data_IF_550926473577
#
_entry.id   IF_550926473577
#
_cell.length_a   1.000
_cell.length_b   1.000
_cell.length_c   1.000
_cell.angle_alpha   90.00
_cell.angle_beta   90.00
_cell.angle_gamma   90.00
#
_symmetry.space_group_name_H-M   'P 1'
#
loop_
_entity.id
_entity.type
_entity.pdbx_description
1 polymer ?
#
# COMPACT_ATOMS: atom_id res chain seq x y z
N UNK A 1 -6.23 -18.17 12.66
CA UNK A 1 -7.19 -16.94 13.51
C UNK A 1 -6.06 -16.12 13.91
N UNK A 2 -4.86 -16.87 14.78
CA UNK A 2 -4.13 -15.96 14.95
C UNK A 2 -3.05 -14.61 14.25
N UNK A 3 -2.72 -14.84 13.03
CA UNK A 3 -2.53 -13.67 12.41
C UNK A 3 -2.89 -12.50 12.13
N UNK A 4 -4.17 -12.75 11.97
CA UNK A 4 -5.33 -11.74 11.95
C UNK A 4 -5.57 -10.64 13.09
N UNK A 5 -5.10 -11.65 14.32
CA UNK A 5 -5.66 -10.52 15.00
C UNK A 5 -4.27 -10.11 15.69
N UNK A 6 -2.41 -10.00 15.54
CA UNK A 6 -1.44 -9.60 15.31
C UNK A 6 -1.79 -8.19 14.17
N UNK A 7 -1.91 -9.09 13.32
CA UNK A 7 -2.23 -7.50 11.99
C UNK A 7 -2.78 -6.56 12.68
N UNK A 8 -4.31 -6.67 13.20
CA UNK A 8 -5.40 -5.54 13.37
C UNK A 8 -4.59 -5.25 15.01
N UNK A 9 -4.25 -5.25 15.73
CA UNK A 9 -3.33 -4.92 17.14
C UNK A 9 -2.19 -3.81 16.48
N UNK A 10 -0.98 -4.53 15.64
CA UNK A 10 -0.40 -3.50 14.58
C UNK A 10 -1.02 -2.65 13.86
N UNK A 11 -2.09 -2.36 13.35
CA UNK A 11 -3.12 -1.09 12.90
C UNK A 11 -3.08 -0.08 13.45
N UNK A 12 -3.94 -0.95 14.71
CA UNK A 12 -4.23 0.22 15.60
C UNK A 12 -3.11 0.93 16.54
N UNK A 13 -2.39 0.14 16.78
CA UNK A 13 -0.99 0.76 17.52
C UNK A 13 -0.31 2.13 16.36
N UNK A 14 -0.08 1.31 15.18
CA UNK A 14 0.55 2.58 14.42
C UNK A 14 -0.59 3.90 14.09
N UNK A 15 -1.94 3.89 14.02
CA UNK A 15 -2.66 4.95 14.00
C UNK A 15 -2.50 5.77 15.51
N UNK A 16 -2.48 5.12 16.41
CA UNK A 16 -2.25 5.97 17.75
C UNK A 16 -1.05 6.58 17.89
N UNK A 17 0.43 5.84 17.23
CA UNK A 17 1.60 6.42 17.17
C UNK A 17 1.28 8.07 16.27
N UNK A 18 0.35 7.45 14.75
CA UNK A 18 0.64 8.77 14.15
C UNK A 18 -0.51 9.47 14.50
N UNK A 19 -1.29 9.48 15.45
CA UNK A 19 -2.05 10.39 16.07
C UNK A 19 -1.14 11.17 17.14
N UNK A 20 -0.81 10.75 18.12
CA UNK A 20 0.23 11.64 18.87
C UNK A 20 1.45 12.20 17.76
N UNK A 21 2.18 11.44 16.70
CA UNK A 21 3.20 12.38 16.24
C UNK A 21 2.68 13.43 15.58
N UNK A 22 1.30 13.74 15.07
CA UNK A 22 0.27 15.06 14.58
C UNK A 22 0.60 15.59 15.33
N UNK A 23 0.08 15.30 16.63
CA UNK A 23 -0.46 16.08 17.42
C UNK A 23 0.44 16.85 18.19
N UNK A 24 1.80 15.96 18.42
CA UNK A 24 3.21 16.98 18.75
C UNK A 24 3.53 18.04 17.90
N UNK A 25 4.17 17.54 16.71
CA UNK A 25 4.16 18.04 15.27
C UNK A 25 3.40 19.00 15.68
N UNK A 26 1.88 19.24 15.46
CA UNK A 26 1.33 20.51 14.98
C UNK A 26 1.10 21.77 16.31
N UNK A 27 1.22 21.28 17.52
CA UNK A 27 1.40 21.80 18.82
C UNK A 27 2.78 23.02 18.66
N UNK A 28 3.72 22.31 18.01
CA UNK A 28 5.90 22.27 18.04
C UNK A 28 6.00 23.42 17.41
N UNK A 29 5.48 23.11 15.87
CA UNK A 29 5.09 24.03 14.68
C UNK A 29 4.24 25.25 15.34
N UNK A 30 2.95 25.37 15.88
CA UNK A 30 2.13 26.27 15.99
C UNK A 30 2.79 27.29 16.60
N UNK A 31 3.62 27.03 17.77
CA UNK A 31 4.48 27.59 18.73
C UNK A 31 5.55 28.32 18.37
N UNK A 32 6.25 27.60 17.34
CA UNK A 32 7.14 28.08 16.34
C UNK A 32 7.22 29.29 15.52
N UNK A 33 6.00 28.62 15.25
CA UNK A 33 5.57 29.75 13.88
C UNK A 33 4.89 30.98 14.53
N UNK A 34 4.14 30.92 15.92
CA UNK A 34 3.78 31.93 16.69
C UNK A 34 4.76 33.17 17.00
N UNK A 35 6.10 32.37 17.42
CA UNK A 35 7.00 32.73 17.89
C UNK A 35 7.49 34.03 16.42
N UNK A 36 8.01 33.24 15.16
CA UNK A 36 8.65 33.53 14.16
C UNK A 36 7.50 34.29 13.52
N UNK A 37 6.26 34.51 13.47
CA UNK A 37 5.36 35.55 12.74
C UNK A 37 5.41 36.65 13.18
N UNK A 38 5.27 36.97 14.65
CA UNK A 38 5.53 38.11 15.44
C UNK A 38 6.67 39.36 14.87
N UNK A 39 7.91 38.62 13.99
CA UNK A 39 9.17 39.43 13.71
C UNK A 39 8.71 39.51 12.00
N UNK A 40 7.72 39.25 11.30
CA UNK A 40 6.90 39.60 10.36
C UNK A 40 6.46 40.93 10.22
N UNK A 41 6.76 42.17 9.43
CA UNK A 41 6.26 43.38 9.34
C UNK A 41 5.17 43.40 8.74
N UNK A 42 4.10 44.02 9.65
CA UNK A 42 2.81 43.87 8.89
C UNK A 42 2.55 44.87 8.12
N UNK A 43 1.67 44.07 7.69
CA UNK A 43 0.76 44.65 6.06
C UNK A 43 2.41 44.81 5.13
N UNK A 44 3.11 44.12 4.94
CA UNK A 44 4.22 43.36 4.25
C UNK A 44 3.92 42.37 3.14
N UNK A 45 3.72 41.90 1.97
CA UNK A 45 3.59 41.33 1.19
C UNK A 45 4.18 39.76 1.61
N UNK A 46 3.08 39.00 1.12
CA UNK A 46 3.32 37.94 1.89
C UNK A 46 5.05 36.95 2.01
N UNK A 47 5.45 37.06 0.38
CA UNK A 47 6.98 37.08 0.18
C UNK A 47 8.07 37.32 1.01
N UNK A 48 7.73 38.41 1.59
CA UNK A 48 8.51 39.58 2.73
C UNK A 48 8.31 38.87 3.28
N UNK A 49 6.85 38.42 4.34
CA UNK A 49 7.11 37.94 5.35
C UNK A 49 7.49 36.79 5.82
N UNK A 50 7.48 35.33 4.62
CA UNK A 50 8.18 34.71 4.51
C UNK A 50 10.04 34.42 4.67
N UNK A 51 10.10 35.49 4.08
CA UNK A 51 11.67 35.81 3.69
C UNK A 51 11.99 36.33 5.17
N UNK A 52 11.18 36.89 6.10
CA UNK A 52 11.68 37.44 7.28
C UNK A 52 11.99 36.39 8.53
N UNK A 53 10.22 35.74 8.35
CA UNK A 53 10.05 34.26 9.12
C UNK A 53 11.44 33.31 8.87
N UNK A 54 11.89 32.73 7.63
CA UNK A 54 12.86 32.18 7.05
C UNK A 54 14.39 33.06 8.06
N UNK A 55 14.46 34.12 8.01
CA UNK A 55 15.74 34.67 8.51
C UNK A 55 15.77 34.45 9.94
N UNK A 56 14.73 34.26 10.74
CA UNK A 56 14.46 34.58 11.84
C UNK A 56 15.01 33.32 12.51
N UNK A 57 14.24 32.23 11.81
CA UNK A 57 14.17 30.39 12.12
C UNK A 57 14.48 29.79 11.32
N UNK A 58 15.20 29.64 10.40
CA UNK A 58 15.39 29.46 9.31
C UNK A 58 15.52 27.92 9.74
N UNK A 59 16.71 27.49 10.52
CA UNK A 59 17.32 26.30 10.78
C UNK A 59 15.96 25.20 11.55
N UNK A 60 15.29 25.91 12.36
CA UNK A 60 13.96 25.53 12.86
C UNK A 60 13.03 24.85 11.94
N UNK A 61 12.70 25.72 11.00
CA UNK A 61 11.69 25.63 10.27
C UNK A 61 12.10 24.44 9.17
N UNK A 62 13.28 24.07 8.82
CA UNK A 62 13.84 23.33 7.66
C UNK A 62 13.33 22.11 8.68
N UNK A 63 13.85 22.11 9.82
CA UNK A 63 13.31 20.98 10.17
C UNK A 63 11.78 20.41 10.49
N UNK A 64 11.23 21.45 10.84
CA UNK A 64 9.72 21.74 11.12
C UNK A 64 9.25 21.18 8.77
N UNK A 65 10.02 20.95 8.20
CA UNK A 65 9.61 20.78 7.07
C UNK A 65 9.90 19.55 6.39
N UNK A 66 10.98 19.42 7.09
CA UNK A 66 11.61 17.69 6.56
C UNK A 66 10.60 16.81 7.78
N UNK A 67 10.39 17.05 9.17
CA UNK A 67 9.77 16.56 9.66
C UNK A 67 7.96 15.88 9.27
N UNK A 68 7.37 17.45 8.56
CA UNK A 68 5.77 17.59 7.82
C UNK A 68 5.83 16.72 6.79
N UNK A 69 7.35 16.46 5.82
CA UNK A 69 7.42 16.01 4.86
C UNK A 69 7.52 14.13 4.79
N UNK A 70 8.48 13.70 6.25
CA UNK A 70 8.05 12.07 6.85
C UNK A 70 6.70 12.01 7.11
N UNK A 71 6.34 13.13 8.06
CA UNK A 71 4.78 12.42 8.63
C UNK A 71 3.72 12.14 7.73
N UNK A 72 3.63 13.06 6.42
CA UNK A 72 2.90 13.45 5.40
C UNK A 72 3.10 11.74 4.08
N UNK A 73 4.35 11.62 4.30
CA UNK A 73 4.72 10.26 3.73
C UNK A 73 4.81 9.12 4.11
N UNK A 74 4.75 9.18 5.31
CA UNK A 74 4.11 7.58 6.39
C UNK A 74 2.38 7.72 6.20
N UNK A 75 1.63 8.95 6.34
CA UNK A 75 0.57 8.86 6.58
C UNK A 75 -0.15 8.45 4.92
N UNK A 76 0.81 9.02 4.24
CA UNK A 76 0.20 8.08 2.76
C UNK A 76 -0.19 7.00 2.71
N UNK A 77 1.05 6.72 2.96
CA UNK A 77 1.51 4.82 2.58
C UNK A 77 1.04 4.06 3.84
N UNK A 78 0.67 4.46 4.97
CA UNK A 78 -0.26 3.90 5.54
C UNK A 78 -1.55 4.05 5.21
N UNK A 79 -2.40 4.99 4.62
CA UNK A 79 -3.76 4.96 4.37
C UNK A 79 -3.40 4.07 3.41
N UNK A 80 -2.88 3.54 2.01
CA UNK A 80 -2.27 2.78 1.37
C UNK A 80 -2.86 0.96 2.08
N UNK A 81 -1.33 1.00 2.57
CA UNK A 81 -1.59 -0.18 3.10
C UNK A 81 -2.53 -0.77 4.27
N UNK A 82 -3.79 0.30 4.40
CA UNK A 82 -4.53 0.44 5.13
C UNK A 82 -5.99 0.12 4.29
N UNK A 83 -6.06 0.67 3.28
CA UNK A 83 -6.73 0.45 1.86
C UNK A 83 -6.51 -1.17 1.49
N UNK A 84 -5.41 -1.45 0.92
CA UNK A 84 -5.14 -2.76 0.51
C UNK A 84 -5.62 -4.04 1.58
N UNK A 85 -5.26 -3.92 3.01
CA UNK A 85 -6.04 -4.35 4.10
C UNK A 85 -7.03 -4.89 3.94
N UNK A 86 -7.91 -4.24 4.16
CA UNK A 86 -9.63 -3.68 3.88
C UNK A 86 -9.76 -4.30 2.91
N UNK A 87 -9.05 -4.46 1.90
CA UNK A 87 -9.61 -4.89 0.73
C UNK A 87 -9.49 -6.52 0.32
N UNK A 88 -8.74 -6.92 0.97
CA UNK A 88 -8.19 -8.23 1.14
C UNK A 88 -8.80 -9.11 2.50
N UNK A 89 -9.82 -8.36 3.56
CA UNK A 89 -10.13 -9.01 4.64
C UNK A 89 -11.23 -8.35 4.56
N UNK A 90 -12.01 -7.77 3.47
CA UNK A 90 -13.24 -7.65 3.32
C UNK A 90 -14.12 -6.72 4.87
N UNK A 91 -12.94 -5.56 5.55
CA UNK A 91 -13.47 -5.21 6.60
C UNK A 91 -13.93 -3.95 6.70
N UNK A 92 -14.60 -3.85 7.94
CA UNK A 92 -15.49 -2.30 7.66
C UNK A 92 -14.60 -1.17 7.39
N UNK A 93 -14.91 -0.61 6.69
CA UNK A 93 -14.21 0.78 5.82
C UNK A 93 -14.21 1.71 7.19
N UNK A 94 -14.94 1.73 8.29
CA UNK A 94 -14.90 2.97 9.05
C UNK A 94 -13.33 2.93 9.60
N UNK A 95 -12.96 2.93 10.01
CA UNK A 95 -11.15 2.68 10.01
C UNK A 95 -10.66 3.39 9.24
N UNK A 96 -10.86 3.20 8.05
CA UNK A 96 -10.13 3.99 6.93
C UNK A 96 -10.52 5.71 6.79
N UNK A 97 -11.97 5.49 7.06
CA UNK A 97 -12.46 6.51 7.21
C UNK A 97 -11.93 7.38 8.44
N UNK A 98 -12.20 6.85 9.54
CA UNK A 98 -11.94 7.92 10.72
C UNK A 98 -9.74 8.49 10.25
N UNK A 99 -9.54 7.26 10.06
CA UNK A 99 -7.96 7.57 9.82
C UNK A 99 -7.91 8.40 8.71
N UNK A 100 -8.33 8.14 7.63
CA UNK A 100 -8.39 9.56 6.26
C UNK A 100 -8.82 11.12 6.92
N UNK A 101 -9.93 10.64 7.52
CA UNK A 101 -10.52 12.65 8.30
C UNK A 101 -9.40 13.07 9.29
N UNK A 102 -9.05 11.77 9.69
CA UNK A 102 -8.36 12.76 11.22
C UNK A 102 -6.84 13.34 10.56
N UNK A 103 -5.79 12.27 8.99
CA UNK A 103 -4.58 12.56 8.57
C UNK A 103 -5.03 14.02 8.15
N UNK A 104 -6.29 14.36 7.12
CA UNK A 104 -6.99 15.32 6.91
C UNK A 104 -6.85 16.45 7.26
N UNK A 105 -7.18 16.49 8.86
CA UNK A 105 -7.55 17.54 9.34
C UNK A 105 -6.32 17.84 9.92
N UNK A 106 -5.28 17.38 9.77
CA UNK A 106 -4.24 17.65 10.66
C UNK A 106 -3.00 18.39 9.81
N UNK A 107 -3.12 17.66 8.62
CA UNK A 107 -2.65 18.69 7.17
C UNK A 107 -3.51 19.89 6.98
N UNK A 108 -5.02 19.76 7.04
CA UNK A 108 -5.49 21.30 6.86
C UNK A 108 -4.73 21.96 8.15
N UNK A 109 -5.21 22.18 9.50
CA UNK A 109 -4.51 22.89 10.48
C UNK A 109 -2.68 23.35 10.04
N UNK A 110 -2.64 22.56 9.63
CA UNK A 110 -1.22 22.80 9.59
C UNK A 110 -0.86 24.09 7.87
N UNK A 111 -2.41 23.97 7.35
CA UNK A 111 -1.94 24.44 6.05
C UNK A 111 -2.80 26.52 6.27
N UNK A 112 -2.94 26.54 7.44
CA UNK A 112 -3.61 27.91 8.10
C UNK A 112 -2.88 28.55 8.54
N UNK A 113 -2.17 29.25 7.54
CA UNK A 113 -0.48 30.18 7.74
C UNK A 113 0.05 30.53 6.55
N UNK A 114 1.15 31.57 6.50
CA UNK A 114 1.54 32.40 5.46
C UNK A 114 2.67 31.27 4.80
N UNK A 115 2.53 30.04 5.07
CA UNK A 115 4.13 28.80 5.07
C UNK A 115 3.36 28.02 4.19
N UNK A 116 1.95 27.85 3.40
CA UNK A 116 1.53 27.11 3.48
C UNK A 116 1.52 26.51 2.01
N UNK A 117 2.12 27.66 0.85
CA UNK A 117 2.90 27.17 -0.30
C UNK A 117 3.73 25.91 -0.37
N UNK A 118 4.96 26.31 0.71
CA UNK A 118 5.62 25.48 0.92
C UNK A 118 5.56 24.14 1.35
N UNK A 119 4.51 23.98 2.43
CA UNK A 119 3.90 22.71 2.99
C UNK A 119 3.07 22.38 1.50
N UNK A 120 2.52 22.78 1.12
CA UNK A 120 1.95 22.12 -0.12
C UNK A 120 2.49 21.97 -1.26
N UNK A 121 3.76 21.87 -1.24
CA UNK A 121 4.98 21.39 -2.20
C UNK A 121 5.29 20.31 -1.73
N UNK A 122 5.68 20.35 -0.20
CA UNK A 122 5.31 18.83 0.35
C UNK A 122 4.84 18.29 0.45
N UNK A 123 3.75 18.39 0.14
CA UNK A 123 2.30 17.39 0.12
C UNK A 123 2.29 16.54 -1.14
N UNK A 124 2.53 17.42 -2.02
CA UNK A 124 2.35 16.95 -3.54
C UNK A 124 4.02 16.23 -3.91
N UNK A 125 5.13 16.70 -3.52
CA UNK A 125 6.54 15.78 -3.59
C UNK A 125 5.94 14.16 -2.80
N UNK A 126 5.08 14.51 -1.61
CA UNK A 126 4.91 13.42 -0.66
C UNK A 126 4.02 11.93 -1.56
N UNK A 127 3.14 12.97 -2.32
CA UNK A 127 1.96 11.68 -3.10
C UNK A 127 2.65 11.49 -4.26
N UNK A 128 3.34 11.90 -5.20
CA UNK A 128 3.97 11.65 -6.48
C UNK A 128 4.99 10.62 -5.86
N UNK A 129 5.95 10.52 -4.76
CA UNK A 129 6.71 9.69 -4.27
C UNK A 129 5.74 8.74 -3.72
N UNK A 130 4.58 8.44 -3.50
CA UNK A 130 3.53 7.24 -3.13
C UNK A 130 3.38 6.89 -4.34
N UNK A 131 2.55 7.82 -5.43
CA UNK A 131 2.29 7.17 -6.79
C UNK A 131 3.15 5.98 -7.86
N UNK A 132 4.68 7.18 -7.29
CA UNK A 132 5.97 6.37 -7.92
C UNK A 132 6.30 4.96 -7.33
N UNK A 133 5.82 4.99 -6.06
CA UNK A 133 6.05 3.38 -5.23
C UNK A 133 4.97 2.57 -5.71
N UNK A 134 3.99 3.15 -6.01
CA UNK A 134 2.91 2.37 -6.41
C UNK A 134 2.72 1.45 -7.54
N UNK A 135 3.63 2.33 -8.65
CA UNK A 135 3.54 1.96 -10.23
C UNK A 135 4.90 1.20 -10.37
N UNK A 136 5.89 1.42 -9.52
CA UNK A 136 6.87 0.52 -9.29
C UNK A 136 6.71 -0.96 -9.00
N UNK A 137 5.80 -0.89 -7.64
CA UNK A 137 5.39 -2.50 -7.29
C UNK A 137 4.09 -3.19 -7.85
N UNK A 138 3.67 -2.50 -8.73
CA UNK A 138 2.66 -2.89 -9.88
C UNK A 138 3.64 -3.97 -11.07
N UNK A 139 4.83 -2.77 -11.76
CA UNK A 139 5.37 -3.13 -12.41
C UNK A 139 6.18 -4.56 -12.32
N UNK A 140 6.94 -4.81 -10.95
CA UNK A 140 7.25 -5.92 -10.43
C UNK A 140 6.75 -7.17 -10.17
N UNK A 141 5.07 -7.00 -9.59
CA UNK A 141 4.69 -8.55 -8.35
C UNK A 141 3.91 -8.47 -9.17
N UNK A 142 2.70 -7.51 -10.06
CA UNK A 142 1.71 -8.49 -10.85
C UNK A 142 2.34 -9.29 -11.42
N UNK A 143 2.93 -9.19 -12.32
CA UNK A 143 3.47 -10.45 -13.21
C UNK A 143 3.52 -12.04 -11.88
N UNK A 144 3.68 -11.75 -10.88
CA UNK A 144 3.87 -13.27 -10.22
C UNK A 144 2.70 -13.74 -9.44
N UNK A 145 2.02 -12.59 -8.80
CA UNK A 145 1.09 -12.59 -7.85
C UNK A 145 -0.53 -13.30 -8.84
N UNK A 146 -0.50 -12.91 -9.99
CA UNK A 146 -1.37 -13.19 -10.60
C UNK A 146 -1.72 -14.21 -12.03
N UNK A 147 -0.20 -14.63 -12.30
CA UNK A 147 0.01 -16.03 -12.31
C UNK A 147 -0.22 -17.69 -11.41
N UNK A 148 -0.04 -16.77 -10.23
CA UNK A 148 0.16 -18.47 -9.13
C UNK A 148 -1.45 -18.15 -9.27
N UNK A 149 -2.27 -17.47 -8.67
CA UNK A 149 -3.93 -17.61 -8.50
C UNK A 149 -4.47 -17.78 -9.82
N UNK A 150 -4.21 -18.00 -10.93
CA UNK A 150 -4.63 -18.43 -12.01
C UNK A 150 -4.09 -19.56 -12.44
N UNK A 151 -3.39 -20.11 -11.58
CA UNK A 151 -2.87 -21.66 -12.40
C UNK A 151 -3.05 -22.51 -10.92
N UNK A 152 -3.58 -21.85 -10.33
CA UNK A 152 -4.16 -23.01 -8.77
C UNK A 152 -6.02 -22.75 -9.64
N UNK A 153 -6.24 -23.15 -10.31
CA UNK A 153 -8.07 -22.86 -11.01
C UNK A 153 -8.26 -24.54 -11.03
N UNK A 154 -9.08 -24.91 -9.52
CA UNK A 154 -10.07 -25.84 -10.15
C UNK A 154 -11.58 -25.60 -10.95
N UNK A 155 -11.67 -26.53 -11.57
CA UNK A 155 -12.68 -26.49 -12.76
C UNK A 155 -13.64 -27.61 -12.56
N UNK A 156 -14.63 -27.75 -12.69
CA UNK A 156 -15.90 -28.55 -12.69
C UNK A 156 -17.50 -28.87 -12.40
N UNK A 157 -18.18 -29.04 -11.92
CA UNK A 157 -18.06 -30.57 -12.51
C UNK A 157 -18.32 -30.85 -14.05
N UNK A 158 -17.23 -31.43 -15.07
CA UNK A 158 -17.79 -31.82 -16.12
C UNK A 158 -18.18 -33.47 -16.35
N UNK A 159 -19.42 -33.56 -17.21
CA UNK A 159 -20.01 -34.93 -17.17
C UNK A 159 -19.39 -35.59 -18.04
N UNK A 160 -18.30 -35.47 -19.21
CA UNK A 160 -17.84 -36.80 -19.25
C UNK A 160 -15.88 -35.83 -19.55
N UNK A 161 -15.34 -37.16 -19.54
CA UNK A 161 -13.90 -37.18 -18.98
C UNK A 161 -12.99 -36.37 -20.64
N UNK A 162 -13.88 -36.46 -21.59
CA UNK A 162 -13.41 -35.79 -22.97
C UNK A 162 -13.39 -33.85 -22.86
N UNK A 163 -15.41 -33.51 -21.99
CA UNK A 163 -14.70 -32.41 -21.74
C UNK A 163 -13.84 -31.60 -20.99
N UNK A 164 -13.19 -32.15 -19.70
CA UNK A 164 -12.74 -31.95 -18.74
C UNK A 164 -11.28 -31.93 -19.63
N UNK A 165 -10.75 -32.62 -20.09
CA UNK A 165 -9.26 -32.86 -21.15
C UNK A 165 -9.25 -31.59 -22.12
N UNK A 166 -10.36 -31.51 -23.05
CA UNK A 166 -10.47 -30.08 -23.72
C UNK A 166 -10.47 -29.02 -23.15
N UNK A 167 -10.86 -29.08 -21.97
CA UNK A 167 -10.79 -27.89 -20.95
C UNK A 167 -9.18 -27.92 -20.32
N UNK A 168 -9.05 -28.39 -20.00
CA UNK A 168 -7.36 -28.31 -19.46
C UNK A 168 -6.70 -28.01 -20.67
N UNK A 169 -6.49 -28.72 -21.49
CA UNK A 169 -5.68 -28.54 -22.52
C UNK A 169 -5.82 -26.80 -23.37
N UNK A 170 -6.86 -26.43 -23.51
CA UNK A 170 -7.29 -25.17 -23.52
C UNK A 170 -6.28 -24.21 -22.62
N UNK A 171 -6.56 -24.45 -21.40
CA UNK A 171 -5.98 -23.39 -20.00
C UNK A 171 -4.77 -23.66 -20.12
N UNK A 172 -4.06 -25.08 -20.17
CA UNK A 172 -3.16 -25.04 -20.28
C UNK A 172 -2.09 -24.58 -21.32
N UNK A 173 -2.49 -24.53 -22.41
CA UNK A 173 -1.89 -23.92 -23.33
C UNK A 173 -1.88 -22.21 -23.68
N UNK A 174 -3.15 -21.83 -22.99
CA UNK A 174 -3.19 -19.97 -22.43
C UNK A 174 -1.95 -19.47 -21.89
N UNK A 175 -1.63 -20.63 -20.67
CA UNK A 175 -1.07 -20.56 -20.16
C UNK A 175 0.67 -20.30 -20.58
N UNK A 176 0.86 -21.52 -21.01
CA UNK A 176 2.00 -21.75 -22.07
C UNK A 176 2.63 -20.85 -22.71
N UNK A 177 1.35 -20.03 -23.34
CA UNK A 177 1.83 -19.17 -23.92
C UNK A 177 2.64 -17.73 -23.43
N UNK A 178 2.21 -17.40 -22.07
CA UNK A 178 2.45 -16.75 -21.58
C UNK A 178 3.40 -16.94 -20.24
N UNK A 179 3.73 -18.23 -20.03
CA UNK A 179 5.70 -18.69 -19.45
C UNK A 179 5.66 -19.89 -19.94
N UNK A 180 6.88 -19.56 -19.57
CA UNK A 180 8.08 -21.24 -19.49
C UNK A 180 8.24 -22.20 -18.51
N UNK A 181 7.04 -21.64 -17.80
CA UNK A 181 7.21 -23.12 -16.85
C UNK A 181 6.06 -24.20 -16.85
N UNK A 182 6.86 -25.39 -16.11
CA UNK A 182 6.20 -26.80 -16.84
C UNK A 182 5.23 -26.93 -15.96
N UNK A 183 3.70 -26.70 -16.26
CA UNK A 183 2.52 -26.41 -16.40
C UNK A 183 1.55 -28.35 -16.11
N UNK A 184 1.51 -28.58 -15.11
CA UNK A 184 0.57 -29.85 -15.56
C UNK A 184 -0.56 -29.93 -15.01
N UNK A 185 -1.74 -30.79 -15.45
CA UNK A 185 -2.88 -30.84 -14.72
C UNK A 185 -3.23 -32.72 -14.84
N UNK A 186 -4.23 -32.32 -13.15
CA UNK A 186 -4.88 -33.46 -13.07
C UNK A 186 -6.25 -33.76 -13.00
N UNK A 187 -7.39 -34.89 -13.29
CA UNK A 187 -8.89 -35.13 -13.49
C UNK A 187 -8.58 -35.40 -12.27
N UNK A 188 -9.48 -35.10 -11.68
CA UNK A 188 -9.62 -36.80 -10.60
C UNK A 188 -11.58 -36.64 -11.03
N UNK A 189 -11.81 -38.33 -11.12
CA UNK A 189 -13.13 -38.49 -10.48
C UNK A 189 -13.86 -38.43 -9.76
N UNK A 190 -15.05 -37.58 -8.91
CA UNK A 190 -15.70 -37.56 -7.43
C UNK A 190 -16.93 -38.33 -7.94
N UNK A 191 -16.59 -38.93 -6.88
CA UNK A 191 -18.01 -40.18 -7.01
C UNK A 191 -19.08 -39.66 -7.08
N UNK A 192 -20.32 -39.82 -8.02
CA UNK A 192 -21.35 -39.15 -8.20
C UNK A 192 -21.67 -37.69 -8.54
N UNK A 193 -20.55 -36.84 -8.33
CA UNK A 193 -20.37 -35.43 -8.75
C UNK A 193 -19.68 -35.05 -10.31
N UNK A 194 -19.08 -36.00 -11.10
CA UNK A 194 -17.87 -35.55 -12.21
C UNK A 194 -16.96 -35.71 -12.29
N UNK A 195 -16.58 -35.21 -13.43
CA UNK A 195 -14.64 -35.08 -13.51
C UNK A 195 -14.30 -33.60 -13.02
N UNK A 196 -13.63 -33.37 -12.31
CA UNK A 196 -13.08 -32.29 -11.99
C UNK A 196 -11.26 -32.00 -12.55
N UNK A 197 -11.39 -30.71 -13.00
CA UNK A 197 -10.12 -30.30 -13.68
C UNK A 197 -9.07 -29.36 -12.60
N UNK A 198 -7.88 -30.04 -12.12
CA UNK A 198 -6.96 -29.21 -11.30
C UNK A 198 -5.82 -29.12 -11.91
N UNK A 199 -5.64 -27.65 -12.37
CA UNK A 199 -4.33 -27.61 -12.97
C UNK A 199 -3.13 -27.06 -11.92
N UNK A 200 -2.20 -27.12 -12.25
CA UNK A 200 -0.73 -26.45 -10.98
C UNK A 200 0.33 -26.50 -11.87
N UNK A 201 1.30 -25.72 -11.29
CA UNK A 201 2.94 -26.46 -11.74
C UNK A 201 3.57 -27.68 -10.79
N UNK A 202 3.72 -28.31 -11.35
CA UNK A 202 4.59 -29.40 -11.32
C UNK A 202 6.09 -28.63 -10.66
N UNK A 203 7.13 -28.69 -9.49
CA UNK A 203 8.00 -28.52 -8.86
C UNK A 203 8.68 -29.85 -9.65
N UNK A 204 9.65 -29.16 -10.46
CA UNK A 204 10.63 -30.01 -11.05
C UNK A 204 11.53 -30.43 -10.14
N UNK A 205 11.52 -31.70 -9.13
CA UNK A 205 12.44 -32.33 -7.95
C UNK A 205 13.69 -32.53 -8.14
N UNK A 206 14.23 -31.76 -9.08
CA UNK A 206 15.66 -32.00 -10.00
C UNK A 206 16.84 -32.11 -8.21
N UNK A 207 16.28 -32.92 -7.53
CA UNK A 207 17.76 -33.52 -6.92
C UNK A 207 17.35 -34.05 -5.33
N UNK A 208 16.88 -35.82 -5.72
CA UNK A 208 16.67 -36.43 -4.66
C UNK A 208 16.29 -37.90 -5.36
N UNK A 209 17.10 -38.75 -6.04
CA UNK A 209 17.15 -39.95 -6.26
C UNK A 209 18.57 -40.46 -7.16
N UNK A 210 20.09 -40.34 -6.27
CA UNK A 210 21.13 -41.44 -6.47
C UNK A 210 21.31 -41.83 -5.51
N UNK A 211 21.12 -43.37 -5.23
CA UNK A 211 21.44 -43.98 -4.39
C UNK A 211 20.45 -44.56 -2.87
N UNK A 212 19.68 -45.22 -3.34
CA UNK A 212 19.99 -47.05 -3.02
C UNK A 212 19.62 -48.28 -3.66
N UNK A 213 20.69 -48.58 -4.44
CA UNK A 213 20.08 -50.25 -4.85
C UNK A 213 20.01 -50.84 -3.14
#
# INVERSE_FOLDING_TARGET
MGKRKNISRWISTFSVISLLAWFFFSIRFFYVYQEASVFATEGAQPIIKILEILNYRGEELLSFFISFFILVSLSFLFLIYLFLYIKKYHLKNSLLIITGIFITFFITINLINELFLFLLVLIVVSFLIMVSIGITVKYLYVEEDDYEERLNSFSGPFKTLSKAEKHAEQKVSKIKKKSNQHIVYKIDLEIGEGYYVNIYIEETDNGRNENNE
#
